data_IF_654928972473
#
_entry.id   IF_654928972473
#
_cell.length_a   1.000
_cell.length_b   1.000
_cell.length_c   1.000
_cell.angle_alpha   90.00
_cell.angle_beta   90.00
_cell.angle_gamma   90.00
#
_symmetry.space_group_name_H-M   'P 1'
#
loop_
_entity.id
_entity.type
_entity.pdbx_description
1 polymer ?
#
# COMPACT_ATOMS: atom_id res chain seq x y z
N UNK A 1 19.03 -42.90 77.95
CA UNK A 1 19.78 -43.06 79.19
C UNK A 1 20.69 -41.68 79.09
N UNK A 2 19.89 -40.62 79.50
CA UNK A 2 21.29 -39.40 79.38
C UNK A 2 21.80 -39.60 80.84
N UNK A 3 23.45 -38.83 80.91
CA UNK A 3 23.68 -38.05 81.43
C UNK A 3 24.53 -37.49 80.73
N UNK A 4 24.99 -35.80 80.74
CA UNK A 4 24.54 -34.91 81.47
C UNK A 4 25.04 -33.56 80.58
N UNK A 5 24.82 -32.37 80.95
CA UNK A 5 25.19 -31.46 80.58
C UNK A 5 26.10 -30.57 81.59
N UNK A 6 27.21 -29.89 80.35
CA UNK A 6 28.19 -28.75 80.88
C UNK A 6 28.04 -27.55 80.76
N UNK A 7 27.94 -26.47 82.25
CA UNK A 7 27.31 -25.21 81.36
C UNK A 7 28.55 -24.18 81.37
N UNK A 8 28.31 -22.86 81.42
CA UNK A 8 28.66 -21.92 81.19
C UNK A 8 28.74 -21.29 79.44
N UNK A 9 28.91 -19.94 79.33
CA UNK A 9 28.89 -18.73 80.08
C UNK A 9 28.26 -17.05 79.20
N UNK A 10 27.81 -16.09 80.17
CA UNK A 10 27.93 -14.90 79.56
C UNK A 10 27.51 -14.52 78.31
N UNK A 11 26.18 -13.98 78.74
CA UNK A 11 25.85 -12.42 77.73
C UNK A 11 27.09 -11.36 77.87
N UNK A 12 27.17 -10.78 76.71
CA UNK A 12 27.39 -9.54 76.70
C UNK A 12 26.80 -9.00 75.56
N UNK A 13 26.42 -7.95 74.80
CA UNK A 13 25.97 -6.46 75.52
C UNK A 13 24.97 -5.94 74.52
N UNK A 14 24.29 -4.91 74.87
CA UNK A 14 23.54 -3.77 74.83
C UNK A 14 23.98 -3.67 73.30
N UNK A 15 22.66 -3.40 72.28
CA UNK A 15 22.21 -1.88 72.51
C UNK A 15 20.90 -1.93 72.44
N UNK A 16 19.72 -1.23 72.97
CA UNK A 16 18.56 -0.66 72.82
C UNK A 16 18.51 0.50 71.58
N UNK A 17 17.27 -0.25 70.73
CA UNK A 17 17.03 0.75 69.96
C UNK A 17 15.46 1.11 70.14
N UNK A 18 15.02 1.70 70.88
CA UNK A 18 13.79 1.94 70.96
C UNK A 18 12.89 2.97 70.50
N UNK A 19 12.48 2.45 69.66
CA UNK A 19 10.82 2.98 68.97
C UNK A 19 9.70 2.85 69.56
N UNK A 20 9.44 3.48 70.72
CA UNK A 20 8.42 4.33 71.47
C UNK A 20 7.23 3.38 70.71
N UNK A 21 6.58 3.06 71.76
CA UNK A 21 4.66 2.92 72.48
C UNK A 21 4.50 4.37 71.53
N UNK A 22 4.00 4.33 70.66
CA UNK A 22 2.90 4.86 70.01
C UNK A 22 1.24 3.98 70.47
N UNK A 23 0.76 4.24 71.52
CA UNK A 23 -0.41 3.51 71.87
C UNK A 23 -1.39 4.41 70.93
N UNK A 24 -1.69 3.41 70.28
CA UNK A 24 -3.25 3.74 68.98
C UNK A 24 -4.19 2.83 69.98
N UNK A 25 -4.78 3.64 70.77
CA UNK A 25 -5.95 2.62 70.75
C UNK A 25 -6.44 2.18 69.57
N UNK A 26 -6.33 0.55 69.48
CA UNK A 26 -7.37 -0.08 68.89
C UNK A 26 -8.50 -0.07 69.44
N UNK A 27 -9.70 0.65 68.79
CA UNK A 27 -10.83 0.56 68.79
C UNK A 27 -11.48 -0.78 68.49
N UNK A 28 -11.85 -1.95 69.53
CA UNK A 28 -12.45 -2.98 69.69
C UNK A 28 -13.93 -3.16 69.01
N UNK A 29 -14.45 -2.40 67.59
CA UNK A 29 -15.72 -2.62 66.63
C UNK A 29 -14.89 -3.52 65.64
N UNK A 30 -15.49 -5.28 65.69
CA UNK A 30 -15.55 -5.48 63.93
C UNK A 30 -14.42 -6.56 63.59
N UNK A 31 -14.70 -7.88 63.70
CA UNK A 31 -13.56 -9.05 63.58
C UNK A 31 -12.82 -8.78 62.10
N UNK A 32 -11.82 -7.48 62.09
CA UNK A 32 -11.25 -7.67 60.35
C UNK A 32 -10.23 -8.81 60.60
N UNK A 33 -10.83 -10.02 59.72
CA UNK A 33 -9.93 -11.18 59.90
C UNK A 33 -8.56 -10.55 59.06
N UNK A 34 -7.50 -10.40 59.57
CA UNK A 34 -6.17 -9.98 59.17
C UNK A 34 -5.41 -11.03 58.77
N UNK A 35 -5.44 -11.78 57.47
CA UNK A 35 -4.67 -13.14 57.00
C UNK A 35 -3.34 -12.40 56.93
N UNK A 36 -2.21 -12.69 57.87
CA UNK A 36 -1.13 -12.27 57.83
C UNK A 36 -0.19 -13.72 56.67
N UNK A 37 -0.06 -12.80 55.52
CA UNK A 37 0.90 -13.50 54.66
C UNK A 37 2.13 -13.53 54.91
N UNK A 38 2.92 -14.58 55.59
CA UNK A 38 4.64 -14.65 55.43
C UNK A 38 5.15 -14.04 54.45
N UNK A 39 6.35 -12.90 54.81
CA UNK A 39 7.10 -12.41 53.60
C UNK A 39 8.18 -13.04 53.21
N UNK A 40 7.64 -14.17 51.84
CA UNK A 40 8.88 -15.38 51.00
C UNK A 40 10.03 -14.13 50.80
N UNK A 41 10.83 -13.97 51.72
CA UNK A 41 12.40 -13.72 51.38
C UNK A 41 12.81 -14.14 50.60
N UNK A 42 12.01 -14.05 49.34
CA UNK A 42 13.12 -14.79 48.26
C UNK A 42 14.48 -14.35 48.13
N UNK A 43 15.17 -15.98 47.88
CA UNK A 43 16.62 -15.37 47.54
C UNK A 43 16.70 -14.60 46.44
N UNK A 44 17.78 -13.54 46.28
CA UNK A 44 18.05 -12.66 45.37
C UNK A 44 17.59 -13.36 44.00
N UNK A 45 17.57 -13.31 42.82
CA UNK A 45 17.63 -13.76 41.66
C UNK A 45 18.51 -13.75 41.07
N UNK A 46 18.88 -15.18 40.67
CA UNK A 46 20.05 -15.77 40.22
C UNK A 46 19.73 -15.13 38.78
N UNK A 47 21.63 -14.43 39.19
CA UNK A 47 22.06 -13.38 37.53
C UNK A 47 21.57 -14.01 36.40
N UNK A 48 20.73 -13.69 35.30
CA UNK A 48 20.47 -14.53 34.14
C UNK A 48 21.74 -14.55 33.35
N UNK A 49 21.78 -15.77 32.91
CA UNK A 49 23.26 -16.61 32.31
C UNK A 49 23.79 -15.91 30.67
N UNK A 50 24.32 -15.48 30.42
CA UNK A 50 24.31 -15.05 28.69
C UNK A 50 24.35 -16.10 28.04
N UNK A 51 23.19 -15.90 26.90
CA UNK A 51 23.20 -17.13 26.18
C UNK A 51 24.31 -17.75 25.36
N UNK A 52 24.49 -18.94 25.38
CA UNK A 52 25.81 -19.52 24.05
C UNK A 52 25.70 -18.48 23.04
N UNK A 53 26.44 -18.34 22.40
CA UNK A 53 26.47 -17.69 21.22
C UNK A 53 25.94 -18.20 19.72
N UNK A 54 26.41 -19.84 19.78
CA UNK A 54 25.76 -20.84 18.70
C UNK A 54 24.35 -20.74 18.41
N UNK A 55 23.96 -20.66 19.89
CA UNK A 55 22.29 -20.13 19.88
C UNK A 55 21.75 -19.00 19.26
N UNK A 56 22.25 -17.68 19.58
CA UNK A 56 22.27 -16.20 19.32
C UNK A 56 22.66 -16.52 17.50
N UNK A 57 23.38 -16.64 17.27
CA UNK A 57 23.84 -17.17 15.72
C UNK A 57 22.56 -17.61 14.69
N UNK A 58 22.32 -19.05 15.42
CA UNK A 58 21.04 -20.00 14.97
C UNK A 58 19.66 -18.91 14.86
N UNK A 59 19.42 -18.25 16.02
CA UNK A 59 18.09 -17.55 16.13
C UNK A 59 18.15 -16.24 15.39
N UNK A 60 19.34 -15.78 15.14
CA UNK A 60 19.59 -14.80 13.83
C UNK A 60 19.55 -15.23 12.51
N UNK A 61 19.66 -15.99 11.95
CA UNK A 61 20.13 -17.08 11.28
C UNK A 61 18.19 -17.60 10.74
N UNK A 62 17.90 -17.79 11.68
CA UNK A 62 15.84 -18.04 11.56
C UNK A 62 15.03 -16.65 11.57
N UNK A 63 16.11 -16.05 11.66
CA UNK A 63 15.21 -14.23 11.66
C UNK A 63 15.20 -13.72 10.19
N UNK A 64 16.73 -13.53 9.76
CA UNK A 64 16.88 -13.84 8.26
C UNK A 64 16.05 -14.39 7.65
N UNK A 65 16.05 -15.91 7.53
CA UNK A 65 14.94 -16.33 6.39
C UNK A 65 13.30 -16.47 6.58
N UNK A 66 13.11 -15.70 7.42
CA UNK A 66 11.40 -15.35 7.85
C UNK A 66 11.42 -14.23 7.08
N UNK A 67 12.65 -12.71 7.40
CA UNK A 67 12.72 -12.20 6.65
C UNK A 67 12.11 -12.27 5.01
N UNK A 68 13.18 -12.97 4.72
CA UNK A 68 13.48 -13.27 3.42
C UNK A 68 12.21 -13.66 2.42
N UNK A 69 11.43 -14.69 3.45
CA UNK A 69 10.29 -15.28 3.06
C UNK A 69 9.32 -13.83 2.56
N UNK A 70 9.36 -13.47 4.00
CA UNK A 70 8.33 -12.33 3.58
C UNK A 70 8.25 -10.89 2.86
N UNK A 71 9.67 -10.44 2.86
CA UNK A 71 10.34 -10.41 1.48
C UNK A 71 9.37 -10.79 0.16
N UNK A 72 10.45 -11.64 0.50
CA UNK A 72 9.28 -12.37 -1.35
C UNK A 72 7.94 -12.58 -1.39
N UNK A 73 7.26 -12.45 -0.46
CA UNK A 73 5.32 -12.19 -0.21
C UNK A 73 5.13 -11.06 -0.56
N UNK A 74 5.77 -9.88 0.04
CA UNK A 74 5.47 -8.16 -0.21
C UNK A 74 5.90 -8.09 -1.80
N UNK A 75 6.96 -8.43 -1.97
CA UNK A 75 7.32 -8.37 -3.51
C UNK A 75 6.59 -9.01 -4.47
N UNK A 76 5.97 -10.03 -4.25
CA UNK A 76 4.78 -10.48 -5.23
C UNK A 76 3.10 -9.53 -5.15
N UNK A 77 3.07 -9.55 -4.34
CA UNK A 77 1.81 -8.44 -3.66
C UNK A 77 1.63 -7.42 -4.11
N UNK A 78 3.08 -6.66 -4.35
CA UNK A 78 3.47 -5.25 -4.86
C UNK A 78 3.53 -5.28 -6.56
N UNK A 79 3.59 -6.44 -7.20
CA UNK A 79 3.42 -6.54 -8.33
C UNK A 79 1.84 -6.65 -9.05
N UNK A 80 1.24 -6.61 -8.11
CA UNK A 80 -0.35 -6.93 -8.80
C UNK A 80 -1.20 -5.50 -8.88
N UNK A 81 -1.58 -5.11 -10.13
CA UNK A 81 -1.81 -4.03 -10.63
C UNK A 81 -3.83 -3.93 -10.02
N UNK A 82 -3.96 -2.52 -9.54
CA UNK A 82 -5.02 -2.25 -9.32
C UNK A 82 -5.94 -2.85 -10.06
N UNK A 83 -7.15 -2.80 -10.21
CA UNK A 83 -8.37 -3.75 -11.16
C UNK A 83 -8.50 -2.07 -12.01
N UNK A 84 -8.93 -2.59 -13.07
CA UNK A 84 -9.49 -1.36 -14.03
C UNK A 84 -10.92 -1.87 -13.88
N UNK A 85 -12.21 -1.02 -13.50
CA UNK A 85 -13.12 -0.69 -12.93
C UNK A 85 -13.69 -0.38 -14.58
N UNK A 86 -13.90 0.26 -15.24
CA UNK A 86 -13.98 0.06 -16.60
C UNK A 86 -13.99 -0.86 -17.72
N UNK A 87 -13.32 -1.45 -17.64
CA UNK A 87 -12.75 -2.88 -18.55
C UNK A 87 -13.62 -3.97 -17.94
N UNK A 88 -13.80 -4.04 -16.53
CA UNK A 88 -14.94 -5.74 -15.93
C UNK A 88 -15.95 -4.94 -16.25
N UNK A 89 -17.24 -5.78 -16.92
CA UNK A 89 -18.27 -5.78 -16.79
C UNK A 89 -18.90 -6.21 -15.49
N UNK A 90 -20.04 -5.07 -14.69
CA UNK A 90 -20.36 -4.91 -13.17
C UNK A 90 -21.44 -6.45 -13.52
N UNK A 91 -20.98 -7.36 -12.50
CA UNK A 91 -21.98 -8.65 -11.98
C UNK A 91 -23.45 -8.17 -11.68
N UNK A 92 -23.98 -7.20 -11.56
CA UNK A 92 -25.62 -6.84 -11.92
C UNK A 92 -25.88 -7.07 -13.32
N UNK A 93 -24.91 -6.33 -14.34
CA UNK A 93 -25.23 -6.23 -15.40
C UNK A 93 -25.59 -7.46 -16.21
N UNK A 94 -25.09 -8.12 -15.92
CA UNK A 94 -25.00 -9.65 -16.37
C UNK A 94 -26.08 -10.48 -15.87
N UNK A 95 -26.90 -10.15 -14.91
CA UNK A 95 -27.39 -10.65 -13.69
C UNK A 95 -29.24 -10.09 -13.86
N UNK A 96 -29.00 -9.14 -14.36
CA UNK A 96 -30.44 -8.40 -14.88
C UNK A 96 -30.69 -8.97 -16.04
N UNK A 97 -31.83 -10.16 -15.98
CA UNK A 97 -32.34 -10.18 -17.32
C UNK A 97 -33.55 -9.50 -17.44
N UNK A 98 -33.78 -8.63 -16.33
CA UNK A 98 -35.45 -7.86 -16.88
C UNK A 98 -34.84 -6.38 -17.60
N UNK A 99 -33.60 -6.40 -17.80
CA UNK A 99 -33.23 -4.96 -18.40
C UNK A 99 -32.91 -4.93 -19.63
N UNK A 100 -32.81 -6.50 -20.35
CA UNK A 100 -32.03 -7.08 -21.82
C UNK A 100 -33.70 -6.40 -22.80
N UNK A 101 -33.24 -5.64 -23.34
CA UNK A 101 -33.77 -4.82 -24.46
C UNK A 101 -33.73 -6.24 -25.54
N UNK A 102 -35.03 -6.23 -26.19
CA UNK A 102 -34.89 -7.23 -27.20
C UNK A 102 -34.28 -6.92 -28.68
N UNK A 103 -33.40 -7.50 -29.01
CA UNK A 103 -33.02 -7.28 -30.50
C UNK A 103 -33.66 -6.41 -31.79
N UNK A 104 -34.24 -5.56 -31.99
CA UNK A 104 -35.08 -4.96 -32.99
C UNK A 104 -34.33 -5.38 -34.19
N UNK A 105 -35.55 -5.90 -35.06
CA UNK A 105 -35.44 -6.79 -36.53
C UNK A 105 -35.41 -5.25 -37.59
N UNK A 106 -34.11 -5.36 -38.12
CA UNK A 106 -34.43 -4.33 -39.27
C UNK A 106 -34.62 -4.57 -40.20
N UNK A 107 -35.43 -3.67 -41.05
CA UNK A 107 -35.77 -4.53 -42.64
C UNK A 107 -34.26 -4.63 -43.71
N UNK A 108 -34.62 -4.89 -44.71
CA UNK A 108 -33.57 -4.87 -45.76
C UNK A 108 -32.65 -3.40 -46.36
N UNK A 109 -33.81 -2.95 -46.32
CA UNK A 109 -33.06 -1.41 -46.84
C UNK A 109 -32.71 -0.64 -45.56
N UNK A 110 -32.64 -0.52 -44.56
CA UNK A 110 -31.58 -0.09 -43.71
C UNK A 110 -30.34 -0.64 -43.29
N UNK A 111 -30.22 -2.21 -43.90
CA UNK A 111 -29.31 -2.77 -43.57
C UNK A 111 -28.57 -2.64 -44.80
N UNK A 112 -29.04 -2.71 -45.81
CA UNK A 112 -28.27 -1.82 -47.37
C UNK A 112 -27.39 -0.24 -46.67
N UNK A 113 -28.45 0.51 -46.64
CA UNK A 113 -28.33 1.79 -46.25
C UNK A 113 -27.01 2.05 -45.22
N UNK A 114 -26.95 1.60 -44.15
CA UNK A 114 -26.20 1.13 -43.27
C UNK A 114 -24.71 0.44 -43.85
N UNK A 115 -24.94 -0.48 -44.69
CA UNK A 115 -23.34 -1.13 -45.38
C UNK A 115 -22.56 0.31 -46.44
N UNK A 116 -23.92 0.93 -46.34
CA UNK A 116 -23.45 1.99 -48.29
C UNK A 116 -22.78 3.14 -46.99
N UNK A 117 -23.33 3.32 -46.11
CA UNK A 117 -22.65 4.65 -44.94
C UNK A 117 -21.17 4.21 -44.34
N UNK A 118 -21.15 2.41 -43.77
CA UNK A 118 -20.27 2.20 -43.90
C UNK A 118 -19.14 2.27 -44.69
N UNK A 119 -19.12 1.74 -45.99
CA UNK A 119 -18.49 2.30 -47.06
C UNK A 119 -18.07 3.77 -47.14
N UNK A 120 -19.24 4.57 -47.09
CA UNK A 120 -18.54 6.20 -47.47
C UNK A 120 -18.18 6.39 -46.66
N UNK A 121 -18.15 5.74 -45.24
CA UNK A 121 -17.45 6.12 -43.75
C UNK A 121 -16.01 5.93 -44.17
N UNK A 122 -15.89 4.49 -44.52
CA UNK A 122 -14.70 4.29 -44.95
C UNK A 122 -13.60 4.39 -45.64
N UNK A 123 -14.16 5.13 -47.04
CA UNK A 123 -13.30 5.83 -48.01
C UNK A 123 -13.23 7.13 -47.02
N UNK A 124 -13.91 7.91 -46.81
CA UNK A 124 -13.40 9.09 -46.05
C UNK A 124 -12.10 9.17 -44.43
N UNK A 125 -12.41 8.11 -44.17
CA UNK A 125 -11.52 7.95 -42.70
C UNK A 125 -9.91 7.79 -43.76
N UNK A 126 -10.29 6.83 -45.14
CA UNK A 126 -8.88 6.51 -45.90
C UNK A 126 -8.58 7.73 -46.51
N UNK A 127 -9.25 8.99 -46.60
CA UNK A 127 -8.78 10.15 -47.86
C UNK A 127 -8.58 11.46 -46.56
N UNK A 128 -9.23 11.17 -45.20
CA UNK A 128 -8.90 11.76 -44.08
C UNK A 128 -7.57 11.48 -43.61
N UNK A 129 -6.76 9.71 -43.07
CA UNK A 129 -5.77 9.37 -43.31
C UNK A 129 -4.46 9.71 -44.22
N UNK A 130 -4.70 9.67 -45.24
CA UNK A 130 -3.66 9.90 -46.52
C UNK A 130 -3.14 11.42 -46.46
N UNK A 131 -4.85 12.74 -46.17
CA UNK A 131 -3.95 14.07 -46.17
C UNK A 131 -3.52 13.91 -44.86
N UNK A 132 -3.57 13.82 -43.43
CA UNK A 132 -2.73 13.98 -42.29
C UNK A 132 -1.38 13.09 -42.74
N UNK A 133 -1.13 11.89 -43.06
CA UNK A 133 0.06 11.41 -43.35
C UNK A 133 0.80 12.19 -44.62
N UNK A 134 0.06 12.77 -45.54
CA UNK A 134 0.97 13.85 -46.69
C UNK A 134 1.55 14.94 -45.42
N UNK A 135 0.81 15.51 -44.71
CA UNK A 135 1.02 16.48 -44.22
C UNK A 135 1.89 16.57 -43.18
N UNK A 136 2.10 15.14 -42.00
CA UNK A 136 3.70 15.20 -41.43
C UNK A 136 4.44 14.87 -42.66
N UNK A 137 4.71 14.03 -43.12
CA UNK A 137 6.04 13.43 -44.08
C UNK A 137 6.38 15.09 -44.85
N UNK A 138 5.14 16.09 -45.34
CA UNK A 138 6.04 17.34 -45.54
C UNK A 138 6.67 18.57 -44.41
N UNK A 139 6.08 18.24 -43.15
CA UNK A 139 6.78 18.75 -42.48
C UNK A 139 7.59 18.11 -41.67
N UNK A 140 7.86 17.19 -41.72
CA UNK A 140 9.16 16.48 -41.90
C UNK A 140 10.47 16.51 -42.62
N UNK A 141 9.98 16.91 -43.82
CA UNK A 141 10.53 17.11 -44.90
C UNK A 141 11.10 18.26 -45.14
N UNK A 142 10.17 19.18 -44.63
CA UNK A 142 10.56 20.93 -44.26
C UNK A 142 11.66 20.77 -43.21
N UNK A 143 11.47 19.91 -42.07
CA UNK A 143 12.43 19.55 -40.95
C UNK A 143 13.79 19.83 -41.23
N UNK A 144 13.74 18.59 -42.10
CA UNK A 144 15.22 17.71 -42.58
C UNK A 144 15.96 18.99 -43.67
N UNK A 145 14.93 19.32 -44.59
CA UNK A 145 16.07 20.41 -44.87
C UNK A 145 16.32 21.80 -44.55
N UNK A 146 15.57 22.00 -43.28
CA UNK A 146 15.97 23.03 -42.69
C UNK A 146 17.43 22.77 -41.78
N UNK A 147 17.39 21.85 -41.69
CA UNK A 147 18.70 21.11 -40.45
C UNK A 147 19.80 20.75 -41.60
N UNK A 148 19.93 20.60 -42.45
CA UNK A 148 21.10 20.74 -43.95
C UNK A 148 21.28 21.48 -44.15
N UNK A 149 20.28 22.65 -44.50
CA UNK A 149 21.40 24.12 -44.58
C UNK A 149 21.55 25.12 -43.27
N UNK A 150 21.34 24.10 -42.30
CA UNK A 150 21.69 24.95 -40.87
C UNK A 150 22.95 24.30 -41.09
N UNK A 151 23.08 23.08 -40.98
CA UNK A 151 24.83 22.69 -40.74
C UNK A 151 25.14 22.84 -41.88
N UNK A 152 25.08 23.25 -42.72
CA UNK A 152 26.03 24.03 -44.18
C UNK A 152 26.36 25.65 -44.33
N UNK A 153 25.23 26.17 -43.02
CA UNK A 153 25.74 27.53 -42.79
C UNK A 153 26.56 27.79 -41.27
N UNK A 154 26.23 26.97 -40.54
CA UNK A 154 26.57 26.86 -39.24
C UNK A 154 26.74 25.34 -38.16
N UNK A 155 27.83 24.71 -37.98
CA UNK A 155 27.72 24.09 -36.80
C UNK A 155 27.63 23.70 -35.80
N UNK A 156 27.85 24.66 -35.13
CA UNK A 156 27.57 25.03 -33.77
C UNK A 156 25.88 24.95 -33.58
N UNK A 157 25.44 25.97 -34.33
CA UNK A 157 23.79 26.11 -34.06
C UNK A 157 23.26 24.57 -34.42
N UNK A 158 23.77 23.95 -35.44
CA UNK A 158 23.10 22.58 -35.55
C UNK A 158 23.37 21.83 -34.41
N UNK A 159 24.81 21.61 -33.49
CA UNK A 159 24.61 20.74 -32.64
C UNK A 159 23.67 21.10 -31.67
N UNK A 160 23.14 22.48 -31.57
CA UNK A 160 22.43 22.94 -30.34
C UNK A 160 21.31 22.55 -30.31
N UNK A 161 20.70 22.72 -32.13
CA UNK A 161 19.34 22.32 -32.31
C UNK A 161 19.17 20.75 -32.18
N UNK A 162 19.82 20.30 -32.40
CA UNK A 162 19.64 17.92 -32.41
C UNK A 162 19.23 18.56 -30.79
N UNK A 163 20.22 19.08 -29.95
CA UNK A 163 19.65 18.48 -28.43
C UNK A 163 18.54 18.20 -27.83
N UNK A 164 17.94 16.99 -27.38
CA UNK A 164 16.66 16.98 -26.84
C UNK A 164 16.18 17.99 -25.75
N UNK A 165 15.01 18.73 -25.91
CA UNK A 165 15.07 19.75 -24.95
C UNK A 165 14.17 19.14 -23.53
N UNK A 166 14.59 19.19 -22.35
CA UNK A 166 14.20 18.15 -21.17
C UNK A 166 13.02 18.87 -20.25
N UNK A 167 12.63 20.42 -21.11
CA UNK A 167 11.14 21.79 -20.77
C UNK A 167 10.16 20.60 -21.04
N UNK A 168 10.40 19.87 -22.18
CA UNK A 168 8.64 19.36 -23.20
C UNK A 168 8.36 18.02 -22.24
N UNK A 169 9.02 17.67 -20.85
CA UNK A 169 8.26 16.67 -20.65
C UNK A 169 8.60 17.13 -18.46
N UNK A 170 7.62 17.34 -18.41
CA UNK A 170 6.05 16.80 -18.85
C UNK A 170 5.33 17.84 -19.29
N UNK A 171 4.90 17.52 -20.45
CA UNK A 171 3.41 18.35 -21.56
C UNK A 171 2.18 17.83 -21.48
N UNK A 172 1.69 18.92 -20.79
CA UNK A 172 0.39 18.59 -20.88
C UNK A 172 -0.56 19.62 -21.50
N UNK A 173 -1.52 19.03 -22.26
CA UNK A 173 -2.63 19.92 -23.23
C UNK A 173 -3.73 19.56 -22.68
N UNK A 174 -4.97 20.20 -22.58
CA UNK A 174 -6.12 20.02 -22.75
C UNK A 174 -6.87 19.69 -24.08
N UNK A 175 -8.03 18.96 -24.55
CA UNK A 175 -8.10 18.80 -25.57
C UNK A 175 -9.29 19.89 -25.53
N UNK A 176 -10.23 20.56 -26.93
CA UNK A 176 -11.35 21.58 -27.34
C UNK A 176 -12.18 20.99 -26.87
N UNK A 177 -12.90 22.32 -25.77
CA UNK A 177 -13.97 22.57 -25.51
C UNK A 177 -14.98 22.19 -26.61
N UNK A 178 -16.25 21.74 -26.77
CA UNK A 178 -17.51 21.85 -27.56
C UNK A 178 -17.83 23.31 -27.30
N UNK A 179 -18.27 24.03 -26.11
CA UNK A 179 -18.08 25.60 -26.23
C UNK A 179 -17.12 25.94 -25.51
N UNK A 180 -16.75 27.48 -25.58
CA UNK A 180 -16.15 27.87 -24.96
C UNK A 180 -16.82 28.63 -23.57
N UNK A 181 -15.57 29.22 -22.70
CA UNK A 181 -15.60 29.73 -21.52
C UNK A 181 -16.36 30.76 -21.37
N UNK A 182 -18.06 30.91 -20.52
CA UNK A 182 -18.31 32.60 -20.25
C UNK A 182 -17.91 32.87 -19.21
N UNK A 183 -16.99 34.08 -19.64
CA UNK A 183 -16.58 35.41 -18.93
C UNK A 183 -17.77 35.60 -17.28
N UNK A 184 -16.92 35.39 -16.29
CA UNK A 184 -17.81 35.33 -15.01
C UNK A 184 -19.26 34.80 -15.24
N UNK A 185 -19.03 33.47 -15.69
CA UNK A 185 -19.50 32.55 -14.96
C UNK A 185 -19.96 32.37 -13.63
N UNK A 186 -20.81 32.71 -12.93
CA UNK A 186 -20.78 31.98 -11.26
C UNK A 186 -21.22 30.72 -11.14
N UNK A 187 -20.41 29.57 -11.06
CA UNK A 187 -21.27 28.07 -10.70
C UNK A 187 -21.62 27.91 -9.38
N UNK A 188 -22.92 27.55 -9.30
CA UNK A 188 -23.58 26.60 -8.23
C UNK A 188 -22.50 26.29 -7.40
N UNK A 189 -22.25 26.52 -6.34
CA UNK A 189 -21.31 25.68 -5.59
C UNK A 189 -21.78 24.42 -4.74
N UNK A 190 -20.57 23.48 -4.81
CA UNK A 190 -21.20 22.26 -4.32
C UNK A 190 -19.89 21.54 -3.89
N UNK A 191 -19.79 20.86 -2.91
CA UNK A 191 -19.03 19.39 -1.99
C UNK A 191 -18.09 18.62 -2.86
N UNK A 192 -16.95 18.76 -3.24
CA UNK A 192 -16.13 17.49 -4.20
C UNK A 192 -15.85 16.11 -3.27
N UNK A 193 -16.75 15.04 -2.85
CA UNK A 193 -16.23 13.87 -2.25
C UNK A 193 -15.69 13.07 -3.31
N UNK A 194 -14.54 12.66 -2.80
CA UNK A 194 -13.83 11.80 -3.48
C UNK A 194 -13.99 10.26 -3.22
N UNK A 195 -14.80 9.32 -4.39
CA UNK A 195 -15.51 8.13 -3.76
C UNK A 195 -14.18 7.26 -4.40
N UNK A 196 -13.19 7.48 -4.87
CA UNK A 196 -12.20 6.34 -5.42
C UNK A 196 -12.02 5.18 -4.28
N UNK A 197 -12.00 3.86 -5.07
CA UNK A 197 -11.77 3.03 -4.58
C UNK A 197 -10.68 2.63 -3.86
N UNK A 198 -10.23 2.82 -2.83
CA UNK A 198 -8.64 2.34 -2.08
C UNK A 198 -8.45 0.80 -2.34
N UNK A 199 -7.54 0.51 -3.20
CA UNK A 199 -7.32 -1.25 -3.60
C UNK A 199 -5.95 -1.16 -2.70
N UNK A 200 -6.14 -1.53 -1.41
CA UNK A 200 -4.79 -1.98 -0.95
C UNK A 200 -4.82 -3.48 -0.71
N UNK A 201 -3.37 -3.69 -1.65
CA UNK A 201 -3.04 -5.52 -1.59
C UNK A 201 -2.60 -6.20 -0.30
N UNK A 202 -3.39 -5.86 0.40
CA UNK A 202 -3.31 -6.73 1.82
C UNK A 202 -3.22 -8.36 1.93
N UNK A 203 -1.43 -8.39 1.91
CA UNK A 203 -1.26 -10.15 2.43
C UNK A 203 -2.43 -10.48 3.34
N UNK A 204 -2.98 -11.44 2.95
CA UNK A 204 -4.24 -11.57 4.27
C UNK A 204 -3.59 -12.63 5.39
N UNK A 205 -3.88 -12.16 6.27
CA UNK A 205 -3.06 -13.13 7.69
C UNK A 205 -4.25 -14.09 7.75
N UNK A 206 -5.19 -14.64 7.21
CA UNK A 206 -5.75 -15.45 7.08
C UNK A 206 -5.69 -17.20 6.14
N UNK A 207 -4.98 -17.77 6.64
CA UNK A 207 -4.40 -18.83 6.15
C UNK A 207 -4.94 -19.50 5.19
N UNK A 208 -6.34 -19.96 5.19
CA UNK A 208 -7.40 -19.97 4.10
C UNK A 208 -7.47 -19.04 2.96
N UNK A 209 -6.77 -17.47 2.88
CA UNK A 209 -7.20 -17.08 1.72
C UNK A 209 -5.52 -16.82 1.51
N UNK A 210 -4.36 -17.18 1.89
CA UNK A 210 -2.94 -17.27 1.41
C UNK A 210 -2.78 -18.43 1.10
N UNK A 211 -3.88 -19.83 1.39
CA UNK A 211 -3.86 -21.10 0.09
C UNK A 211 -4.33 -20.38 -1.26
N UNK A 212 -5.61 -19.98 -1.31
CA UNK A 212 -5.94 -19.11 -2.55
C UNK A 212 -5.40 -18.79 -3.35
N UNK A 213 -3.99 -17.73 -2.62
CA UNK A 213 -3.17 -16.69 -3.66
C UNK A 213 -1.96 -17.28 -3.55
N UNK A 214 -1.79 -18.88 -3.32
CA UNK A 214 -0.64 -19.61 -3.62
C UNK A 214 0.83 -18.94 -2.70
N UNK A 215 -0.14 -18.24 -1.57
CA UNK A 215 1.47 -17.64 -0.67
C UNK A 215 1.45 -18.85 0.76
N UNK A 216 0.98 -20.20 0.23
CA UNK A 216 1.15 -20.93 1.67
C UNK A 216 2.28 -21.80 1.61
N UNK A 217 3.05 -22.43 2.74
CA UNK A 217 4.16 -22.84 2.51
C UNK A 217 3.83 -24.64 1.92
N UNK A 218 4.32 -24.87 1.13
CA UNK A 218 4.65 -26.20 0.12
C UNK A 218 4.90 -26.81 1.74
N UNK A 219 4.15 -28.28 1.96
CA UNK A 219 4.94 -28.84 3.12
C UNK A 219 6.19 -29.81 2.53
#
# INVERSE_FOLDING_TARGET
MLPLQSTFRNLTSYCMNAFNNLNRNFHSSRLLQFQNTPALCAEPLRKKKRMDPQILRERAEKKIKRLQRDIRKLEKVSRQYKPISELDIPRKAVRDSERVRPASELTIDELKERADLKRLWAIYKRKQHLAEMSAIQRIVAAQERALDALQETSLELYEEAIQPDPTLIPFKMTGPVETPPIDNYDYPGGDYIDVTKIYQPIVPSDPQKQKKLGLHKKK
#
